data_IF_470242476349
#
_entry.id   IF_470242476349
#
_cell.length_a   1.000
_cell.length_b   1.000
_cell.length_c   1.000
_cell.angle_alpha   90.00
_cell.angle_beta   90.00
_cell.angle_gamma   90.00
#
_symmetry.space_group_name_H-M   'P 1'
#
loop_
_entity.id
_entity.type
_entity.pdbx_description
1 polymer ?
#
# COMPACT_ATOMS: atom_id res chain seq x y z
N UNK A 1 10.79 -2.23 -13.13
CA UNK A 1 11.64 -2.63 -11.60
C UNK A 1 11.51 -3.84 -11.02
N UNK A 2 10.18 -3.88 -10.53
CA UNK A 2 9.69 -5.15 -9.81
C UNK A 2 9.61 -6.46 -10.57
N UNK A 3 9.02 -5.97 -12.39
CA UNK A 3 9.38 -7.51 -13.34
C UNK A 3 10.91 -8.31 -12.85
N UNK A 4 11.85 -7.67 -12.65
CA UNK A 4 13.10 -7.86 -12.17
C UNK A 4 13.47 -8.91 -11.29
N UNK A 5 12.39 -8.50 -9.89
CA UNK A 5 12.81 -9.47 -9.20
C UNK A 5 12.39 -10.96 -9.20
N UNK A 6 12.05 -11.57 -10.13
CA UNK A 6 10.84 -12.65 -10.27
C UNK A 6 11.85 -13.77 -9.76
N UNK A 7 13.11 -13.54 -9.84
CA UNK A 7 14.12 -15.10 -10.45
C UNK A 7 14.85 -14.60 -8.66
N UNK A 8 14.69 -13.47 -7.93
CA UNK A 8 15.37 -13.42 -6.42
C UNK A 8 14.51 -14.10 -5.58
N UNK A 9 15.46 -14.96 -4.52
CA UNK A 9 14.74 -16.23 -3.68
C UNK A 9 14.31 -15.09 -2.67
N UNK A 10 13.50 -14.42 -2.53
CA UNK A 10 12.05 -13.80 -1.84
C UNK A 10 10.76 -14.19 -2.01
N UNK A 11 10.13 -14.34 -0.43
CA UNK A 11 8.84 -14.64 -0.57
C UNK A 11 7.79 -13.02 -0.48
N UNK A 12 8.44 -12.17 -0.04
CA UNK A 12 7.70 -10.47 -0.52
C UNK A 12 8.56 -9.74 -1.12
N UNK A 13 8.18 -8.60 -1.52
CA UNK A 13 8.13 -7.10 -1.81
C UNK A 13 7.91 -6.09 -1.13
N UNK A 14 8.44 -5.79 -0.33
CA UNK A 14 8.22 -4.57 0.41
C UNK A 14 8.59 -2.59 -0.58
N UNK A 15 7.79 -2.26 -0.29
CA UNK A 15 7.16 -0.82 -0.91
C UNK A 15 7.48 0.55 0.10
N UNK A 16 8.02 1.26 -0.28
CA UNK A 16 8.06 2.24 1.22
C UNK A 16 7.28 3.79 0.84
N UNK A 17 6.29 3.77 -0.31
CA UNK A 17 6.03 4.85 -0.98
C UNK A 17 4.78 5.10 0.24
N UNK A 18 4.65 6.85 0.86
CA UNK A 18 4.07 7.82 1.90
C UNK A 18 2.77 8.08 1.31
N UNK A 19 1.73 7.63 1.44
CA UNK A 19 0.87 8.24 0.88
C UNK A 19 -0.17 9.26 1.85
N UNK A 20 0.42 8.98 3.19
CA UNK A 20 -0.28 9.31 4.47
C UNK A 20 0.52 10.28 5.05
N UNK A 21 -0.32 11.83 6.09
CA UNK A 21 0.28 11.83 6.78
C UNK A 21 -0.58 12.00 8.18
N UNK A 22 -0.12 12.73 9.30
CA UNK A 22 -0.37 12.57 10.48
C UNK A 22 -2.29 12.58 10.35
N UNK A 23 -2.64 13.45 9.29
CA UNK A 23 -4.19 13.98 9.58
C UNK A 23 -5.22 13.22 8.39
N UNK A 24 -4.37 12.34 7.15
CA UNK A 24 -4.79 11.74 6.05
C UNK A 24 -4.55 11.18 5.41
N UNK A 25 -4.89 11.13 3.77
CA UNK A 25 -4.20 10.70 2.69
C UNK A 25 -3.69 12.52 1.85
N UNK A 26 -2.42 12.46 2.16
CA UNK A 26 -1.63 13.53 1.33
C UNK A 26 -2.07 14.02 -0.07
N UNK A 27 -2.91 13.41 -1.01
CA UNK A 27 -3.02 14.07 -2.31
C UNK A 27 -4.84 14.30 -2.04
N UNK A 28 -5.26 14.01 -0.83
CA UNK A 28 -6.80 13.45 -0.35
C UNK A 28 -6.51 11.99 -1.54
N UNK A 29 -7.81 11.48 -0.93
CA UNK A 29 -8.43 9.96 -0.89
C UNK A 29 -8.84 10.20 -2.80
N UNK A 30 -9.87 11.16 -2.96
CA UNK A 30 -10.48 11.29 -4.25
C UNK A 30 -9.41 11.16 -5.53
N UNK A 31 -7.73 12.03 -5.27
CA UNK A 31 -7.11 12.46 -5.89
C UNK A 31 -6.05 10.32 -5.54
N UNK A 32 -6.04 10.27 -4.75
CA UNK A 32 -5.53 9.24 -4.86
C UNK A 32 -5.66 7.70 -5.72
N UNK A 33 -7.24 7.80 -5.72
CA UNK A 33 -7.62 7.12 -6.33
C UNK A 33 -7.74 7.40 -7.67
N UNK A 34 -7.76 8.74 -8.38
CA UNK A 34 -7.50 9.02 -9.76
C UNK A 34 -6.10 8.58 -10.26
N UNK A 35 -5.46 8.89 -9.73
CA UNK A 35 -3.72 9.14 -9.89
C UNK A 35 -3.07 7.59 -9.68
N UNK A 36 -2.95 7.14 -8.68
CA UNK A 36 -2.03 6.25 -7.54
C UNK A 36 -2.41 4.88 -7.59
N UNK A 37 -4.09 5.01 -7.52
CA UNK A 37 -4.18 3.13 -7.76
C UNK A 37 -4.80 2.36 -8.61
N UNK A 38 -4.43 3.12 -10.14
CA UNK A 38 -4.31 2.16 -10.89
C UNK A 38 -2.84 2.11 -11.21
N UNK A 39 -2.12 2.94 -11.06
CA UNK A 39 -0.25 2.37 -11.27
C UNK A 39 -0.23 1.48 -10.14
N UNK A 40 -0.38 1.65 -8.76
CA UNK A 40 -0.28 0.56 -7.82
C UNK A 40 -0.49 -0.76 -8.35
N UNK A 41 -2.59 -0.87 -8.73
CA UNK A 41 -2.40 -2.22 -9.08
C UNK A 41 -1.67 -2.88 -9.79
N UNK A 42 -1.25 -1.98 -10.88
CA UNK A 42 -0.47 -3.01 -12.28
C UNK A 42 1.02 -3.21 -11.00
N UNK A 43 1.26 -2.74 -10.28
CA UNK A 43 2.63 -2.95 -9.71
C UNK A 43 2.58 -4.42 -8.84
N UNK A 44 1.19 -4.10 -7.94
CA UNK A 44 0.60 -5.39 -7.36
C UNK A 44 0.53 -6.68 -8.12
N UNK A 45 -0.39 -6.80 -9.02
CA UNK A 45 -0.29 -7.79 -9.96
C UNK A 45 0.98 -8.67 -10.25
N UNK A 46 1.88 -7.26 -10.67
CA UNK A 46 3.17 -7.49 -11.52
C UNK A 46 4.21 -8.57 -10.07
N UNK A 47 3.56 -8.05 -8.79
CA UNK A 47 4.21 -9.07 -7.72
C UNK A 47 3.57 -9.87 -7.46
N UNK A 48 2.55 -10.36 -7.36
CA UNK A 48 1.32 -11.96 -7.35
C UNK A 48 2.18 -12.49 -8.60
N UNK A 49 2.11 -12.21 -9.74
CA UNK A 49 2.25 -12.96 -10.91
C UNK A 49 3.57 -13.14 -10.69
N UNK A 50 4.38 -13.35 -9.78
CA UNK A 50 5.53 -13.88 -9.22
C UNK A 50 5.70 -14.58 -8.16
N UNK A 51 4.29 -14.58 -7.89
CA UNK A 51 3.83 -15.63 -6.75
C UNK A 51 4.76 -15.00 -5.30
N UNK A 52 4.68 -13.95 -5.28
CA UNK A 52 5.47 -13.01 -3.84
C UNK A 52 4.58 -12.63 -3.43
N UNK A 53 4.49 -12.04 -1.85
CA UNK A 53 3.75 -11.00 -1.03
C UNK A 53 4.05 -9.45 -1.61
N UNK A 54 2.90 -8.80 -1.34
CA UNK A 54 3.11 -7.31 -1.43
C UNK A 54 3.24 -7.06 -0.24
N UNK A 55 4.28 -6.31 0.53
CA UNK A 55 3.57 -5.64 1.63
C UNK A 55 3.81 -4.30 1.37
N UNK A 56 3.52 -2.85 1.76
CA UNK A 56 3.67 -1.57 1.60
C UNK A 56 3.63 -1.26 2.47
N UNK A 57 4.61 -0.18 2.79
CA UNK A 57 4.81 1.02 3.87
C UNK A 57 4.45 2.21 3.33
N UNK A 58 3.59 2.53 4.44
CA UNK A 58 3.00 3.94 4.68
C UNK A 58 3.06 4.64 5.88
N UNK A 59 3.78 6.02 6.45
CA UNK A 59 3.73 6.52 7.35
C UNK A 59 1.85 7.30 7.09
N UNK A 60 1.47 7.79 8.24
CA UNK A 60 0.67 8.33 8.92
C UNK A 60 -0.64 7.86 8.59
N UNK A 61 -1.13 8.66 8.01
CA UNK A 61 -3.01 7.58 7.49
C UNK A 61 -3.63 7.78 6.35
N UNK A 62 -3.78 6.33 6.32
CA UNK A 62 -4.72 5.82 5.00
C UNK A 62 -5.74 5.48 4.99
N UNK A 63 -6.14 5.52 6.30
CA UNK A 63 -7.94 4.69 6.68
C UNK A 63 -9.20 4.99 5.83
N UNK A 64 -9.03 6.16 4.67
CA UNK A 64 -10.05 6.78 4.18
C UNK A 64 -9.63 5.68 2.64
N UNK A 65 -8.46 4.95 2.51
CA UNK A 65 -7.89 4.49 1.48
C UNK A 65 -7.48 3.14 1.73
N UNK A 66 -7.95 2.77 2.61
CA UNK A 66 -7.39 1.14 3.33
C UNK A 66 -8.68 0.12 2.35
N UNK A 67 -9.78 0.57 2.21
CA UNK A 67 -10.21 -0.43 0.59
C UNK A 67 -9.98 -0.42 -0.33
N UNK A 68 -9.35 0.49 -1.02
CA UNK A 68 -8.87 0.66 -2.07
C UNK A 68 -7.62 -0.32 -1.92
N UNK A 69 -6.52 -0.11 -1.59
CA UNK A 69 -5.12 -0.93 -1.19
C UNK A 69 -5.62 -2.33 -0.67
N UNK A 70 -6.25 -3.08 -0.28
CA UNK A 70 -6.81 -4.21 -0.35
C UNK A 70 -7.45 -4.58 -1.59
N UNK A 71 -8.62 -3.41 -2.27
CA UNK A 71 -8.89 -3.92 -3.71
C UNK A 71 -7.87 -4.51 -4.48
N UNK A 72 -7.19 -3.55 -4.68
CA UNK A 72 -5.82 -3.62 -5.64
C UNK A 72 -5.16 -5.04 -5.13
N UNK A 73 -4.91 -5.79 -4.15
CA UNK A 73 -3.82 -6.15 -3.91
C UNK A 73 -2.94 -6.07 -2.98
N UNK A 74 -3.45 -5.24 -2.03
CA UNK A 74 -2.19 -5.03 -0.42
C UNK A 74 -2.16 -6.28 0.27
N UNK A 75 -1.17 -6.98 0.64
CA UNK A 75 -1.21 -8.48 1.42
C UNK A 75 -1.02 -7.73 2.85
N UNK A 76 0.02 -6.80 3.20
CA UNK A 76 0.50 -6.35 4.13
C UNK A 76 0.46 -5.19 4.22
N UNK A 77 0.01 -4.18 5.51
CA UNK A 77 0.09 -2.81 5.54
C UNK A 77 1.35 -2.84 6.93
N UNK A 78 2.42 -2.21 6.51
CA UNK A 78 4.11 -2.34 7.52
C UNK A 78 4.25 -0.88 7.38
N UNK A 79 3.67 -0.19 8.51
CA UNK A 79 3.05 -0.32 9.81
C UNK A 79 1.95 0.97 9.69
N UNK A 80 1.23 0.06 11.11
CA UNK A 80 0.02 0.56 11.32
C UNK A 80 1.19 2.05 12.41
N UNK A 81 0.35 3.39 12.01
CA UNK A 81 0.65 4.21 12.82
C UNK A 81 -0.48 4.96 13.97
N UNK A 82 -0.16 4.22 15.02
CA UNK A 82 -1.31 4.34 15.98
C UNK A 82 -2.07 6.25 16.49
N UNK A 83 -0.91 6.91 16.35
CA UNK A 83 -1.15 8.50 16.56
C UNK A 83 -1.73 9.45 14.89
N UNK A 84 -1.90 8.63 13.86
CA UNK A 84 -2.02 9.43 13.03
C UNK A 84 -4.44 9.44 12.51
N UNK A 85 -4.73 10.10 12.20
CA UNK A 85 -6.05 10.45 12.17
C UNK A 85 -6.87 8.41 11.78
N UNK A 86 -7.79 8.51 12.48
CA UNK A 86 -8.01 6.73 12.16
C UNK A 86 -7.47 5.36 11.92
N UNK A 87 -6.03 5.66 12.78
CA UNK A 87 -5.25 4.41 12.20
C UNK A 87 -5.38 3.74 13.91
N UNK A 88 -6.33 3.41 13.94
CA UNK A 88 -6.35 2.73 15.40
C UNK A 88 -6.27 1.33 15.09
N UNK A 89 -5.46 0.76 15.79
CA UNK A 89 -4.77 -0.87 14.84
C UNK A 89 -6.63 -1.71 15.39
N UNK A 90 -7.02 -1.57 16.50
CA UNK A 90 -8.39 -2.22 16.94
C UNK A 90 -9.65 -1.64 16.61
N UNK A 91 -9.37 -1.01 15.85
CA UNK A 91 -10.80 -0.23 14.86
C UNK A 91 -10.47 -0.73 12.94
N UNK A 92 -8.91 -0.81 12.70
CA UNK A 92 -8.69 -1.06 11.36
C UNK A 92 -9.38 -2.38 10.84
#
# INVERSE_FOLDING_TARGET
MVAQCADIPADAIMFGDDWGDQRGVILGPERWREFLKPRWATIYDTVHAQGKVVISHCCGSIADIMPDVIEIGLDVLESVQPEATGMNPYQL
#
